data_IF_040397444230
#
_entry.id   IF_040397444230
#
_cell.length_a   1.000
_cell.length_b   1.000
_cell.length_c   1.000
_cell.angle_alpha   90.00
_cell.angle_beta   90.00
_cell.angle_gamma   90.00
#
_symmetry.space_group_name_H-M   'P 1'
#
loop_
_entity.id
_entity.type
_entity.pdbx_description
1 polymer ?
#
# COMPACT_ATOMS: atom_id res chain seq x y z
N UNK A 1 21.52 -15.56 -2.65
CA UNK A 1 21.74 -14.60 -1.90
C UNK A 1 20.82 -13.72 -2.27
N UNK A 2 19.97 -13.74 -1.39
CA UNK A 2 18.76 -12.63 -1.65
C UNK A 2 19.43 -11.19 -1.19
N UNK A 3 19.45 -9.97 -2.08
CA UNK A 3 20.06 -8.87 -2.03
C UNK A 3 19.29 -8.15 -1.05
N UNK A 4 19.40 -7.94 0.51
CA UNK A 4 18.60 -7.11 1.37
C UNK A 4 18.89 -5.69 0.57
N UNK A 5 17.86 -5.00 -0.25
CA UNK A 5 17.57 -3.72 -0.38
C UNK A 5 17.31 -3.49 0.26
N UNK A 6 17.58 -2.45 0.76
CA UNK A 6 17.44 -1.54 2.62
C UNK A 6 16.09 -1.04 2.11
N UNK A 7 14.98 -1.07 2.44
CA UNK A 7 12.99 -0.77 2.36
C UNK A 7 13.78 0.78 1.83
N UNK A 8 12.96 1.41 0.89
CA UNK A 8 13.44 2.88 0.93
C UNK A 8 11.97 3.76 1.57
N UNK A 9 12.31 4.18 2.04
CA UNK A 9 11.36 5.05 2.95
C UNK A 9 11.09 6.72 2.96
N UNK A 10 9.63 7.18 3.12
CA UNK A 10 9.47 8.15 2.94
C UNK A 10 9.11 8.85 4.05
N UNK A 11 9.65 10.47 5.02
CA UNK A 11 9.13 10.42 5.83
C UNK A 11 8.91 9.35 7.10
N UNK A 12 9.84 8.70 6.86
CA UNK A 12 10.59 7.34 8.20
C UNK A 12 9.05 6.35 7.88
N UNK A 13 8.62 6.10 6.82
CA UNK A 13 7.43 5.23 6.51
C UNK A 13 8.07 4.27 5.18
N UNK A 14 7.78 2.62 5.34
CA UNK A 14 7.93 2.20 4.18
C UNK A 14 7.34 2.32 3.39
N UNK A 15 8.41 1.97 1.71
CA UNK A 15 7.71 2.09 0.78
C UNK A 15 7.70 0.24 0.10
N UNK A 16 6.30 0.39 -0.72
CA UNK A 16 6.40 -1.27 -1.21
C UNK A 16 6.15 -0.88 -2.50
N UNK A 17 6.99 -1.10 -3.42
CA UNK A 17 7.31 -1.16 -4.83
C UNK A 17 6.66 -2.16 -5.28
N UNK A 18 5.94 -2.90 -4.59
CA UNK A 18 5.53 -3.88 -5.62
C UNK A 18 3.95 -4.07 -4.52
N UNK A 19 2.76 -4.99 -5.31
CA UNK A 19 1.86 -5.29 -4.82
C UNK A 19 2.12 -6.43 -4.03
N UNK A 20 3.23 -7.62 -4.05
CA UNK A 20 3.60 -8.28 -3.81
C UNK A 20 4.01 -7.89 -2.38
N UNK A 21 4.65 -7.19 -2.37
CA UNK A 21 5.18 -6.59 -1.05
C UNK A 21 4.38 -5.98 -0.16
N UNK A 22 3.77 -5.68 -0.38
CA UNK A 22 2.76 -4.97 0.09
C UNK A 22 1.65 -5.71 0.67
N UNK A 23 1.40 -7.12 0.29
CA UNK A 23 0.70 -7.82 0.24
C UNK A 23 1.50 -8.94 1.69
N UNK A 24 2.48 -8.97 1.11
CA UNK A 24 3.03 -9.78 2.64
C UNK A 24 3.26 -8.83 4.30
N UNK A 25 3.29 -7.83 3.78
CA UNK A 25 3.35 -6.40 4.55
C UNK A 25 2.12 -6.63 5.54
N UNK A 26 1.15 -6.82 4.92
CA UNK A 26 -0.27 -6.62 5.29
C UNK A 26 -0.99 -8.43 5.70
N UNK A 27 0.21 -9.02 5.53
CA UNK A 27 -0.17 -10.66 6.39
C UNK A 27 -1.91 -10.72 4.89
N UNK A 28 -1.69 -10.78 3.81
CA UNK A 28 -2.58 -10.87 2.92
C UNK A 28 -2.18 -11.48 1.85
N UNK A 29 -3.23 -11.83 0.77
CA UNK A 29 -3.05 -12.22 -0.80
C UNK A 29 -2.66 -11.03 -1.65
N UNK A 30 -1.95 -10.78 -2.42
CA UNK A 30 -2.16 -10.09 -3.59
C UNK A 30 -3.72 -10.04 -4.40
N UNK A 31 -4.32 -11.20 -4.36
CA UNK A 31 -5.67 -10.51 -4.72
C UNK A 31 -6.71 -9.74 -3.55
N UNK A 32 -6.90 -9.89 -2.67
CA UNK A 32 -7.27 -9.08 -1.39
C UNK A 32 -6.74 -7.59 -1.88
N UNK A 33 -5.13 -7.90 -1.74
CA UNK A 33 -4.73 -6.20 -2.71
C UNK A 33 -5.34 -5.39 -3.35
N UNK A 34 -5.15 -6.43 -4.44
CA UNK A 34 -5.80 -5.59 -5.38
C UNK A 34 -7.74 -5.54 -5.98
N UNK A 35 -8.35 -6.10 -4.75
CA UNK A 35 -9.49 -5.98 -4.65
C UNK A 35 -9.51 -3.93 -3.91
N UNK A 36 -8.70 -3.99 -2.54
CA UNK A 36 -7.99 -3.07 -2.06
C UNK A 36 -8.44 -1.86 -3.06
N UNK A 37 -6.92 -2.16 -4.05
CA UNK A 37 -6.36 -1.08 -5.45
C UNK A 37 -8.33 -0.44 -5.85
N UNK A 38 -9.00 -1.23 -6.29
CA UNK A 38 -9.84 -1.49 -6.83
C UNK A 38 -10.87 0.10 -6.22
N UNK A 39 -10.83 0.09 -5.34
CA UNK A 39 -11.26 0.72 -4.05
C UNK A 39 -11.52 2.39 -4.53
N UNK A 40 -12.29 3.30 -4.46
CA UNK A 40 -12.46 4.35 -4.70
C UNK A 40 -11.42 5.26 -3.49
N UNK A 41 -10.12 6.11 -3.80
CA UNK A 41 -9.48 6.69 -3.07
C UNK A 41 -8.33 5.52 -2.39
N UNK A 42 -8.48 4.88 -2.71
CA UNK A 42 -6.97 3.84 -2.55
C UNK A 42 -5.97 4.45 -2.82
N UNK A 43 -4.74 4.97 -2.12
CA UNK A 43 -3.94 5.88 -2.11
C UNK A 43 -2.43 4.72 -2.68
N UNK A 44 -2.44 5.93 -3.26
CA UNK A 44 -0.83 5.05 -4.57
C UNK A 44 -0.45 6.25 -4.89
N UNK A 45 1.31 6.29 -5.12
CA UNK A 45 2.14 7.27 -5.67
C UNK A 45 2.81 6.94 -6.88
N UNK A 46 2.72 7.99 -7.83
CA UNK A 46 3.09 7.27 -9.52
C UNK A 46 4.33 8.02 -8.89
N UNK A 47 5.61 7.67 -9.97
CA UNK A 47 7.20 7.83 -9.43
C UNK A 47 7.12 8.41 -11.33
N UNK A 48 7.64 9.58 -11.44
CA UNK A 48 8.11 9.78 -12.59
C UNK A 48 9.54 9.13 -13.18
N UNK A 49 8.75 8.35 -14.46
CA UNK A 49 10.11 6.96 -15.38
C UNK A 49 9.78 6.00 -14.90
N UNK A 50 8.72 5.36 -14.24
CA UNK A 50 8.36 4.02 -13.57
C UNK A 50 7.44 3.87 -14.00
N UNK A 51 6.88 2.71 -14.86
CA UNK A 51 5.59 2.29 -15.32
C UNK A 51 4.31 1.88 -14.00
N UNK A 52 4.90 1.24 -12.78
CA UNK A 52 4.52 1.27 -11.74
C UNK A 52 4.31 2.00 -10.82
N UNK A 53 3.34 2.45 -10.00
CA UNK A 53 3.51 3.60 -8.98
C UNK A 53 4.24 2.38 -7.55
N UNK A 54 4.01 3.04 -6.78
CA UNK A 54 4.68 2.92 -5.50
C UNK A 54 3.49 2.67 -4.28
N UNK A 55 3.50 2.11 -3.64
CA UNK A 55 2.88 1.81 -1.74
C UNK A 55 3.54 2.72 -0.56
N UNK A 56 2.93 3.25 -0.17
CA UNK A 56 3.74 4.10 1.04
C UNK A 56 2.62 3.67 2.18
N UNK A 57 3.49 3.07 3.00
CA UNK A 57 2.85 1.87 4.31
C UNK A 57 1.48 3.42 5.25
N UNK A 58 2.00 4.43 5.59
CA UNK A 58 1.32 5.13 6.37
C UNK A 58 -0.08 5.85 5.24
N UNK A 59 0.10 5.97 4.44
CA UNK A 59 -1.42 6.24 3.43
C UNK A 59 -2.07 5.02 3.66
N UNK A 60 -1.49 3.86 3.30
CA UNK A 60 -2.38 2.82 3.28
C UNK A 60 -3.22 2.11 4.46
N UNK A 61 -2.33 2.35 5.80
CA UNK A 61 -2.89 2.52 6.93
C UNK A 61 -4.23 3.44 7.07
N UNK A 62 -3.84 4.55 6.89
CA UNK A 62 -4.93 5.71 6.83
C UNK A 62 -6.15 5.25 6.27
N UNK A 63 -5.76 4.81 4.82
CA UNK A 63 -6.48 4.62 4.02
C UNK A 63 -7.70 3.32 4.66
N UNK A 64 -7.40 2.40 5.38
CA UNK A 64 -7.77 1.21 6.04
C UNK A 64 -8.15 1.62 6.89
N UNK A 65 -7.74 2.76 7.54
CA UNK A 65 -8.79 2.93 9.17
C UNK A 65 -9.82 3.97 8.66
N UNK A 66 -9.81 4.04 7.49
CA UNK A 66 -11.06 4.68 7.23
C UNK A 66 -12.10 4.34 6.90
N UNK A 67 -11.51 3.13 6.09
CA UNK A 67 -13.34 2.34 5.75
C UNK A 67 -13.41 1.57 7.13
N UNK A 68 -12.51 1.04 7.80
CA UNK A 68 -12.92 0.61 8.77
C UNK A 68 -13.71 1.38 9.93
N UNK A 69 -13.31 2.49 10.03
CA UNK A 69 -14.31 3.07 10.94
C UNK A 69 -15.61 3.82 10.28
N UNK A 70 -15.89 4.01 9.37
CA UNK A 70 -16.83 4.48 9.16
C UNK A 70 -18.14 3.29 8.87
N UNK A 71 -18.84 3.74 10.35
CA UNK A 71 -19.90 3.20 10.63
C UNK A 71 -21.07 4.25 10.24
N UNK A 72 -22.23 4.10 8.86
CA UNK A 72 -22.92 5.03 8.16
C UNK A 72 -23.94 5.01 9.30
N UNK A 73 -24.41 6.06 10.25
CA UNK A 73 -25.59 6.28 11.20
C UNK A 73 -26.74 5.31 10.68
N UNK A 74 -27.20 4.46 10.80
CA UNK A 74 -28.29 3.80 10.51
C UNK A 74 -29.85 4.97 10.73
#
# INVERSE_FOLDING_TARGET
>A
MKNEIEPLTINGSRIFDTIGDLAEAMGTTRDNVNLLMAMPGFPYSPVPGRKKPIYVEYKVAEFLGSITRYKPKR
#
